data_IF_182033605363
#
_entry.id   IF_182033605363
#
_cell.length_a   1.000
_cell.length_b   1.000
_cell.length_c   1.000
_cell.angle_alpha   90.00
_cell.angle_beta   90.00
_cell.angle_gamma   90.00
#
_symmetry.space_group_name_H-M   'P 1'
#
loop_
_entity.id
_entity.type
_entity.pdbx_description
1 polymer ?
#
# COMPACT_ATOMS: atom_id res chain seq x y z
N UNK A 1 -15.90 -2.09 4.18
CA UNK A 1 -14.84 -1.93 2.91
C UNK A 1 -14.27 -0.47 2.91
N UNK A 2 -14.65 0.60 3.12
CA UNK A 2 -14.44 1.62 3.47
C UNK A 2 -13.10 1.52 4.32
N UNK A 3 -13.03 1.29 5.29
CA UNK A 3 -12.09 0.90 6.33
C UNK A 3 -10.77 -0.28 5.13
N UNK A 4 -11.07 -0.99 4.43
CA UNK A 4 -9.95 -1.89 3.82
C UNK A 4 -9.85 -0.77 2.70
N UNK A 5 -10.22 -0.06 2.00
CA UNK A 5 -9.94 1.15 1.27
C UNK A 5 -9.10 2.11 1.91
N UNK A 6 -9.38 2.22 2.92
CA UNK A 6 -8.80 3.37 3.59
C UNK A 6 -7.12 2.93 4.25
N UNK A 7 -7.01 1.42 4.43
CA UNK A 7 -5.98 1.26 4.83
C UNK A 7 -6.04 0.50 6.07
N UNK A 8 -7.02 1.25 6.61
CA UNK A 8 -6.95 0.81 8.13
C UNK A 8 -7.49 -0.27 7.81
N UNK A 9 -7.62 -1.26 7.64
CA UNK A 9 -7.31 -2.79 7.97
C UNK A 9 -6.89 -3.44 6.96
N UNK A 10 -6.36 -4.53 7.51
CA UNK A 10 -5.62 -5.59 6.12
C UNK A 10 -7.21 -6.67 5.44
N UNK A 11 -5.83 -7.28 4.42
CA UNK A 11 -7.35 -8.20 3.68
C UNK A 11 -7.44 -9.20 4.49
N UNK A 12 -6.28 -9.45 5.22
CA UNK A 12 -6.45 -10.78 6.69
C UNK A 12 -7.63 -9.87 7.35
N UNK A 13 -7.50 -9.19 7.73
CA UNK A 13 -8.51 -8.47 8.91
C UNK A 13 -10.14 -8.71 8.45
N UNK A 14 -10.29 -8.13 6.95
CA UNK A 14 -11.48 -7.61 6.50
C UNK A 14 -12.10 -9.11 6.26
N UNK A 15 -11.29 -10.53 5.59
CA UNK A 15 -11.36 -11.34 5.85
C UNK A 15 -12.16 -12.45 7.16
N UNK A 16 -11.19 -11.99 7.99
CA UNK A 16 -12.47 -12.57 9.01
C UNK A 16 -13.47 -12.13 9.65
N UNK A 17 -13.59 -11.11 9.62
CA UNK A 17 -14.79 -10.03 9.43
C UNK A 17 -16.18 -10.83 9.20
N UNK A 18 -15.41 -10.83 7.42
CA UNK A 18 -16.27 -11.41 6.44
C UNK A 18 -16.59 -12.47 6.19
N UNK A 19 -16.36 -13.60 7.31
CA UNK A 19 -15.97 -15.14 7.06
C UNK A 19 -15.32 -15.73 5.54
N UNK A 20 -14.37 -14.93 4.95
CA UNK A 20 -13.64 -15.05 4.10
C UNK A 20 -12.45 -15.23 4.28
N UNK A 21 -11.85 -16.51 2.99
CA UNK A 21 -10.44 -16.71 3.45
C UNK A 21 -9.33 -15.21 2.55
N UNK A 22 -8.45 -15.05 3.25
CA UNK A 22 -8.09 -14.00 2.66
C UNK A 22 -7.70 -13.46 0.96
N UNK A 23 -7.26 -14.92 0.61
CA UNK A 23 -7.37 -14.75 -0.88
C UNK A 23 -8.93 -14.02 -1.91
N UNK A 24 -9.74 -14.69 -1.20
CA UNK A 24 -11.10 -14.51 -1.75
C UNK A 24 -11.07 -12.70 -1.87
N UNK A 25 -11.03 -12.45 -0.53
CA UNK A 25 -11.17 -10.63 -0.34
C UNK A 25 -9.88 -9.84 -1.41
N UNK A 26 -8.12 -10.51 -1.29
CA UNK A 26 -7.98 -10.14 -2.23
C UNK A 26 -8.38 -9.93 -3.62
N UNK A 27 -8.67 -10.94 -4.37
CA UNK A 27 -9.83 -11.15 -5.87
C UNK A 27 -11.08 -10.64 -5.72
N UNK A 28 -11.97 -9.98 -4.87
CA UNK A 28 -12.38 -8.86 -4.56
C UNK A 28 -12.33 -7.28 -4.49
N UNK A 29 -11.18 -7.35 -4.00
CA UNK A 29 -10.45 -5.59 -4.02
C UNK A 29 -10.64 -5.49 -5.22
N UNK A 30 -10.21 -6.05 -6.45
CA UNK A 30 -10.38 -5.31 -7.32
C UNK A 30 -11.55 -5.05 -8.21
N UNK A 31 -12.75 -5.94 -7.93
CA UNK A 31 -13.89 -5.59 -8.07
C UNK A 31 -15.23 -4.40 -7.27
N UNK A 32 -14.03 -4.39 -6.07
CA UNK A 32 -14.73 -3.20 -5.06
C UNK A 32 -13.84 -2.00 -5.63
N UNK A 33 -12.59 -1.76 -6.27
CA UNK A 33 -11.93 -0.77 -6.96
C UNK A 33 -11.23 -0.56 -5.87
N UNK A 34 -10.58 -1.18 -4.75
CA UNK A 34 -9.65 -0.92 -3.92
C UNK A 34 -8.69 -1.73 -4.31
N UNK A 35 -7.41 -0.57 -4.59
CA UNK A 35 -5.73 -1.14 -5.09
C UNK A 35 -4.92 -2.06 -4.18
N UNK A 36 -4.75 -2.62 -4.76
CA UNK A 36 -3.68 -4.00 -3.63
C UNK A 36 -2.39 -3.03 -2.90
N UNK A 37 -2.14 -2.04 -4.06
CA UNK A 37 -0.60 -1.45 -3.83
C UNK A 37 -1.37 0.24 -3.86
N UNK A 38 -0.94 0.72 -2.84
CA UNK A 38 -0.39 2.03 -2.84
C UNK A 38 -0.02 2.45 -4.61
N UNK A 39 -0.83 3.02 -4.98
CA UNK A 39 -0.84 3.50 -6.22
C UNK A 39 -0.82 4.90 -6.32
N UNK A 40 -1.03 5.34 -5.35
CA UNK A 40 -0.88 7.26 -5.20
C UNK A 40 0.30 7.54 -5.54
N UNK A 41 1.52 7.09 -5.56
CA UNK A 41 2.63 7.39 -5.23
C UNK A 41 3.38 7.04 -6.70
N UNK A 42 3.36 8.28 -7.60
CA UNK A 42 3.98 8.10 -8.93
C UNK A 42 5.64 7.94 -8.84
N UNK A 43 6.24 7.22 -9.70
CA UNK A 43 7.38 6.46 -10.21
C UNK A 43 8.70 7.77 -10.05
N UNK A 44 8.11 9.04 -10.41
CA UNK A 44 8.63 10.22 -10.34
C UNK A 44 8.96 10.93 -9.05
N UNK A 45 8.04 10.59 -7.93
CA UNK A 45 7.67 11.43 -7.11
C UNK A 45 9.27 9.87 -5.84
N UNK A 46 8.45 9.07 -6.13
CA UNK A 46 9.60 8.10 -5.42
C UNK A 46 11.35 8.35 -5.70
N UNK A 47 11.67 8.54 -7.13
CA UNK A 47 12.74 8.49 -7.68
C UNK A 47 13.58 10.03 -7.42
N UNK A 48 12.56 11.16 -6.60
CA UNK A 48 13.22 12.09 -5.70
C UNK A 48 13.01 11.56 -4.62
N UNK A 49 12.63 11.44 -4.02
CA UNK A 49 12.57 10.47 -2.39
C UNK A 49 13.97 9.77 -2.09
N UNK A 50 14.30 9.02 -2.84
CA UNK A 50 15.34 7.93 -3.02
C UNK A 50 16.62 8.83 -3.49
N UNK A 51 16.52 9.87 -4.33
CA UNK A 51 17.57 10.87 -4.42
C UNK A 51 17.78 11.84 -3.20
N UNK A 52 17.12 12.34 -2.90
CA UNK A 52 16.87 13.04 -1.45
C UNK A 52 17.96 12.26 -0.33
N UNK A 53 17.60 11.33 -0.03
CA UNK A 53 17.61 10.32 0.32
C UNK A 53 19.68 9.45 0.70
N UNK A 54 19.82 9.70 -0.59
CA UNK A 54 20.85 9.36 -1.12
C UNK A 54 22.36 10.37 -1.09
N UNK A 55 21.79 11.66 -0.89
CA UNK A 55 22.20 12.90 -0.72
C UNK A 55 22.49 13.20 0.39
N UNK A 56 21.26 12.97 1.43
CA UNK A 56 21.84 12.71 2.84
C UNK A 56 22.35 12.27 3.66
N UNK A 57 22.91 10.82 2.76
CA UNK A 57 23.75 9.68 3.36
C UNK A 57 24.75 10.01 3.26
N UNK A 58 25.31 11.15 1.75
CA UNK A 58 26.29 10.79 1.34
C UNK A 58 27.22 12.46 2.54
N UNK A 59 25.97 12.85 2.99
CA UNK A 59 26.30 14.65 3.31
C UNK A 59 27.28 13.52 5.05
N UNK A 60 26.43 12.97 5.31
CA UNK A 60 26.66 12.12 6.99
C UNK A 60 27.99 11.47 6.74
N UNK A 61 28.59 11.56 5.59
CA UNK A 61 29.61 10.45 5.57
C UNK A 61 31.11 10.70 5.29
N UNK A 62 31.17 12.58 5.25
CA UNK A 62 32.04 13.29 5.56
C UNK A 62 32.19 14.06 6.52
#
# INVERSE_FOLDING_TARGET
MALLEAGEISSGKAGSLLGLPRNEVIERMEKWGIPLFDNSLELGELQQEVEQANRALDKDSK
#
